data_IF_510782931510
#
_entry.id   IF_510782931510
#
_cell.length_a   1.000
_cell.length_b   1.000
_cell.length_c   1.000
_cell.angle_alpha   90.00
_cell.angle_beta   90.00
_cell.angle_gamma   90.00
#
_symmetry.space_group_name_H-M   'P 1'
#
loop_
_entity.id
_entity.type
_entity.pdbx_description
1 polymer ?
#
# COMPACT_ATOMS: atom_id res chain seq x y z
N UNK A 1 -27.67 -45.56 7.82
CA UNK A 1 -27.00 -45.11 8.57
C UNK A 1 -25.96 -43.92 7.90
N UNK A 2 -25.94 -42.78 8.61
CA UNK A 2 -25.23 -41.55 7.87
C UNK A 2 -23.65 -42.18 7.64
N UNK A 3 -22.79 -41.44 6.79
CA UNK A 3 -21.33 -41.62 6.17
C UNK A 3 -21.43 -40.11 6.35
N UNK A 4 -20.52 -39.66 7.39
CA UNK A 4 -19.91 -38.38 7.90
C UNK A 4 -18.83 -38.49 7.21
N UNK A 5 -18.45 -37.51 5.84
CA UNK A 5 -17.38 -36.66 5.17
C UNK A 5 -17.18 -35.71 6.33
N UNK A 6 -15.81 -35.81 6.78
CA UNK A 6 -15.18 -35.06 7.35
C UNK A 6 -14.14 -34.15 5.90
N UNK A 7 -14.74 -32.90 5.98
CA UNK A 7 -14.02 -31.93 4.95
C UNK A 7 -12.72 -31.33 5.55
N UNK A 8 -11.68 -31.78 5.20
CA UNK A 8 -10.34 -31.05 5.57
C UNK A 8 -10.35 -29.68 4.49
N UNK A 9 -10.62 -28.46 5.88
CA UNK A 9 -10.34 -27.23 5.29
C UNK A 9 -8.72 -26.90 4.90
N UNK A 10 -8.16 -27.03 3.80
CA UNK A 10 -6.86 -26.52 3.34
C UNK A 10 -6.61 -25.29 3.58
N UNK A 11 -6.02 -25.14 4.86
CA UNK A 11 -5.55 -23.40 4.87
C UNK A 11 -4.45 -22.89 3.72
N UNK A 12 -4.39 -22.38 2.64
CA UNK A 12 -4.03 -21.84 1.64
C UNK A 12 -2.92 -21.13 2.81
N UNK A 13 -1.58 -21.07 3.51
CA UNK A 13 -1.07 -20.19 3.87
C UNK A 13 -0.56 -19.83 3.03
N UNK A 14 -0.40 -18.59 2.25
CA UNK A 14 0.16 -17.85 1.29
C UNK A 14 2.01 -17.94 1.93
N UNK A 15 2.78 -19.08 1.74
CA UNK A 15 4.10 -18.60 2.08
C UNK A 15 4.80 -17.51 1.31
N UNK A 16 4.06 -16.42 2.39
CA UNK A 16 5.10 -15.27 1.93
C UNK A 16 6.99 -15.58 2.69
N UNK A 17 7.90 -15.55 2.07
CA UNK A 17 9.34 -15.89 2.32
C UNK A 17 9.30 -15.10 4.14
N UNK A 18 9.25 -15.75 4.94
CA UNK A 18 10.08 -15.83 6.22
C UNK A 18 10.65 -13.97 6.27
N UNK A 19 11.87 -13.99 5.49
CA UNK A 19 12.54 -12.84 5.47
C UNK A 19 11.94 -11.49 4.52
N UNK A 20 10.86 -11.58 4.14
CA UNK A 20 10.07 -10.51 3.38
C UNK A 20 9.22 -10.30 4.80
N UNK A 21 8.26 -11.14 5.55
CA UNK A 21 7.95 -10.62 7.00
C UNK A 21 8.30 -10.01 7.90
N UNK A 22 9.79 -10.12 7.88
CA UNK A 22 10.51 -10.02 9.23
C UNK A 22 10.86 -8.30 8.74
N UNK A 23 11.46 -7.87 7.54
CA UNK A 23 11.49 -6.75 7.21
C UNK A 23 10.60 -5.30 6.85
N UNK A 24 8.98 -6.53 6.71
CA UNK A 24 7.71 -5.75 6.91
C UNK A 24 7.47 -5.05 8.17
N UNK A 25 7.73 -6.19 9.26
CA UNK A 25 7.41 -5.79 10.68
C UNK A 25 8.86 -4.81 11.42
N UNK A 26 10.12 -4.78 10.98
CA UNK A 26 11.19 -3.82 11.01
C UNK A 26 10.33 -2.68 10.43
N UNK A 27 10.07 -2.80 9.26
CA UNK A 27 9.56 -1.37 8.62
C UNK A 27 8.51 -0.58 9.49
N UNK A 28 7.61 -1.67 9.74
CA UNK A 28 6.66 -0.82 10.44
C UNK A 28 6.81 -0.29 11.97
N UNK A 29 7.95 -1.20 12.58
CA UNK A 29 8.22 -0.57 13.93
C UNK A 29 9.26 1.03 13.61
N UNK A 30 10.10 0.82 12.53
CA UNK A 30 10.61 2.02 12.24
C UNK A 30 9.82 3.47 11.34
N UNK A 31 8.56 3.22 11.41
CA UNK A 31 7.65 4.19 10.49
C UNK A 31 6.83 4.36 12.34
N UNK A 32 6.36 3.69 13.43
CA UNK A 32 5.81 3.56 14.74
C UNK A 32 6.79 4.44 15.66
N UNK A 33 8.20 5.01 15.15
CA UNK A 33 9.27 5.14 16.02
C UNK A 33 9.19 6.80 15.38
N UNK A 34 9.13 6.86 14.29
CA UNK A 34 9.02 8.31 13.23
C UNK A 34 7.63 8.85 13.45
N UNK A 35 6.85 8.64 13.30
CA UNK A 35 5.07 8.86 13.11
C UNK A 35 4.48 8.36 13.79
N UNK A 36 4.44 8.00 14.70
CA UNK A 36 3.22 7.38 15.59
C UNK A 36 2.62 5.98 14.89
N UNK A 37 2.15 5.33 16.00
CA UNK A 37 1.77 3.81 15.86
C UNK A 37 0.63 3.27 14.52
N UNK A 38 -0.22 4.51 13.98
CA UNK A 38 -1.38 4.49 13.17
C UNK A 38 -1.12 4.20 11.95
N UNK A 39 0.43 5.04 11.31
CA UNK A 39 1.04 4.17 10.13
C UNK A 39 1.87 3.12 9.90
N UNK A 40 2.28 2.80 11.39
CA UNK A 40 2.73 1.52 11.39
C UNK A 40 1.36 0.43 11.39
N UNK A 41 1.07 0.79 11.98
CA UNK A 41 -0.20 -0.87 12.37
C UNK A 41 -1.38 -0.61 10.46
N UNK A 42 -1.49 0.07 10.11
CA UNK A 42 -1.93 0.06 8.66
C UNK A 42 -1.03 -0.41 7.57
N UNK A 43 0.41 -0.32 7.30
CA UNK A 43 1.57 -1.00 6.91
C UNK A 43 1.05 -2.53 7.41
N UNK A 44 1.72 -2.81 8.50
CA UNK A 44 1.19 -4.21 9.11
C UNK A 44 0.39 -5.07 8.91
N UNK A 45 -1.02 -4.47 8.38
CA UNK A 45 -2.19 -4.68 8.19
C UNK A 45 -2.60 -4.84 6.31
N UNK A 46 -2.77 -4.10 6.18
CA UNK A 46 -2.51 -3.28 4.76
C UNK A 46 -1.93 -4.08 3.56
N UNK A 47 -0.57 -4.04 3.87
CA UNK A 47 0.35 -4.27 3.07
C UNK A 47 1.00 -5.42 2.92
N UNK A 48 1.12 -6.20 1.84
CA UNK A 48 1.98 -6.88 1.68
C UNK A 48 3.11 -6.31 0.59
N UNK A 49 4.61 -6.87 1.87
CA UNK A 49 5.22 -6.36 0.84
C UNK A 49 6.68 -7.07 0.08
N UNK A 50 6.81 -7.65 -1.04
CA UNK A 50 8.04 -8.46 -1.27
C UNK A 50 8.79 -7.77 -2.21
N UNK A 51 10.07 -7.71 -2.36
CA UNK A 51 11.46 -6.83 -2.13
C UNK A 51 12.33 -7.81 -2.40
N UNK A 52 13.60 -7.16 -3.36
CA UNK A 52 14.64 -8.11 -3.41
C UNK A 52 15.79 -7.68 -2.31
N UNK A 53 16.19 -8.65 -1.23
CA UNK A 53 16.94 -8.26 -0.10
C UNK A 53 18.03 -6.78 -0.16
N UNK A 54 18.27 -6.66 -1.63
CA UNK A 54 19.18 -4.95 -1.47
C UNK A 54 17.81 -4.25 -1.97
N UNK A 55 16.92 -3.87 -2.19
CA UNK A 55 15.91 -3.32 -2.09
C UNK A 55 15.47 -3.09 -0.77
N UNK A 56 15.20 -3.85 0.34
CA UNK A 56 15.21 -3.91 1.55
C UNK A 56 16.39 -3.46 2.68
N UNK A 57 17.38 -3.42 2.18
CA UNK A 57 18.09 -2.96 2.60
C UNK A 57 18.36 -1.29 2.91
N UNK A 58 17.96 -0.42 1.53
CA UNK A 58 17.59 0.58 1.36
C UNK A 58 16.35 1.06 1.54
N UNK A 59 15.43 0.16 1.42
CA UNK A 59 13.96 0.82 2.06
C UNK A 59 14.09 0.87 3.41
N UNK A 60 15.10 0.21 4.27
CA UNK A 60 15.66 0.08 6.12
C UNK A 60 16.51 1.09 6.20
N UNK A 61 17.17 1.77 5.01
CA UNK A 61 18.10 2.55 5.78
C UNK A 61 17.84 3.85 6.43
N UNK A 62 18.81 4.60 6.79
CA UNK A 62 18.04 5.92 7.65
C UNK A 62 16.96 6.39 6.46
N UNK A 63 17.06 7.63 7.47
CA UNK A 63 15.95 9.03 6.84
C UNK A 63 16.30 10.16 5.94
N UNK A 64 17.34 9.83 6.23
CA UNK A 64 18.71 11.16 5.33
C UNK A 64 18.90 10.65 3.75
N UNK A 65 18.96 9.60 3.36
CA UNK A 65 18.25 9.04 2.20
C UNK A 65 18.86 7.52 1.65
N UNK A 66 18.14 6.72 1.58
CA UNK A 66 17.06 7.35 0.70
C UNK A 66 16.04 6.93 1.64
N UNK A 67 14.44 7.67 0.31
CA UNK A 67 13.36 8.04 1.17
C UNK A 67 12.70 6.74 0.93
N UNK A 68 13.08 5.62 0.92
CA UNK A 68 12.16 4.44 1.19
C UNK A 68 11.36 4.06 2.53
N UNK A 69 11.76 4.61 3.79
CA UNK A 69 10.74 4.44 4.88
C UNK A 69 9.43 5.38 4.52
N UNK A 70 9.99 6.26 4.25
CA UNK A 70 8.99 7.90 3.86
C UNK A 70 7.93 7.19 2.56
N UNK A 71 8.15 6.78 2.46
CA UNK A 71 7.52 6.06 0.60
C UNK A 71 6.77 5.50 1.32
N UNK A 72 6.51 4.46 1.95
CA UNK A 72 5.63 3.21 2.61
C UNK A 72 4.76 4.30 3.54
N UNK A 73 5.43 4.99 4.67
CA UNK A 73 4.61 5.68 5.36
C UNK A 73 3.60 6.54 4.84
N UNK A 74 4.12 7.17 3.52
CA UNK A 74 3.11 8.49 2.38
C UNK A 74 2.40 7.65 2.07
N UNK A 75 2.66 6.28 1.14
CA UNK A 75 1.47 5.34 0.73
C UNK A 75 0.45 4.63 2.20
N UNK A 76 1.09 4.55 3.24
CA UNK A 76 -0.21 4.57 4.36
C UNK A 76 -1.06 4.96 4.74
N UNK A 77 -0.77 6.55 5.22
CA UNK A 77 -1.07 7.59 5.45
C UNK A 77 -2.12 7.95 3.75
N UNK A 78 -1.98 7.32 3.05
CA UNK A 78 -2.71 8.01 1.61
C UNK A 78 -3.79 6.80 1.89
N UNK A 79 -3.77 5.90 2.10
CA UNK A 79 -4.71 4.68 2.25
C UNK A 79 -6.33 4.87 3.51
N UNK A 80 -5.12 5.78 4.64
CA UNK A 80 -5.86 5.92 5.73
C UNK A 80 -6.85 7.44 5.12
N UNK A 81 -6.33 8.35 4.72
CA UNK A 81 -7.00 10.03 3.78
C UNK A 81 -7.84 9.24 3.11
N UNK A 82 -7.71 8.13 1.88
CA UNK A 82 -8.64 7.78 1.16
C UNK A 82 -9.64 7.22 1.91
N UNK A 83 -9.81 6.23 2.86
CA UNK A 83 -10.81 5.29 3.70
C UNK A 83 -11.69 6.23 4.37
N UNK A 84 -10.86 7.47 5.08
CA UNK A 84 -11.57 8.22 5.75
C UNK A 84 -12.73 9.35 4.71
N UNK A 85 -12.05 9.35 3.67
CA UNK A 85 -12.90 10.30 2.52
C UNK A 85 -14.28 9.25 2.08
N UNK A 86 -13.49 8.26 2.04
CA UNK A 86 -14.68 6.86 1.29
C UNK A 86 -15.60 6.77 2.38
N UNK A 87 -15.53 7.28 3.64
CA UNK A 87 -16.75 6.57 4.74
C UNK A 87 -16.37 5.43 5.04
N UNK A 88 -15.05 4.88 4.81
CA UNK A 88 -14.83 3.37 5.13
C UNK A 88 -14.98 3.49 6.70
N UNK A 89 -13.77 4.43 7.28
CA UNK A 89 -13.17 5.08 8.22
C UNK A 89 -13.60 6.41 9.19
N UNK A 90 -13.23 6.59 10.31
CA UNK A 90 -12.64 7.83 10.98
C UNK A 90 -11.38 8.18 11.53
N UNK A 91 -10.24 7.54 10.91
CA UNK A 91 -9.38 7.40 11.27
C UNK A 91 -8.30 8.37 11.88
N UNK A 92 -8.36 9.85 11.00
CA UNK A 92 -7.97 10.88 10.87
C UNK A 92 -8.68 11.58 12.32
N UNK A 93 -9.81 11.50 12.44
CA UNK A 93 -10.83 12.19 13.54
C UNK A 93 -10.26 12.14 14.66
N UNK A 94 -9.63 10.62 14.96
CA UNK A 94 -10.09 9.92 15.77
C UNK A 94 -8.44 9.86 16.61
N UNK A 95 -7.52 9.27 15.49
CA UNK A 95 -6.16 8.82 15.56
C UNK A 95 -4.85 9.92 14.85
N UNK A 96 -5.92 10.72 13.76
CA UNK A 96 -4.90 11.37 13.17
C UNK A 96 -3.86 12.47 13.76
N UNK A 97 -3.02 12.41 13.36
CA UNK A 97 -1.97 13.72 13.35
C UNK A 97 -1.88 14.86 14.78
N UNK A 98 -3.28 15.52 14.48
CA UNK A 98 -3.76 16.79 14.65
C UNK A 98 -4.80 16.43 16.22
N UNK A 99 -4.86 14.88 16.72
CA UNK A 99 -5.95 14.67 17.57
C UNK A 99 -4.97 14.63 18.61
N UNK A 100 -5.41 15.39 20.21
CA UNK A 100 -4.98 15.34 21.57
C UNK A 100 -4.41 13.82 21.85
N UNK A 101 -3.04 13.62 22.52
CA UNK A 101 -2.35 12.29 22.40
C UNK A 101 -3.13 11.94 23.34
N UNK A 102 -3.80 11.43 24.66
CA UNK A 102 -4.81 11.51 25.57
C UNK A 102 -5.81 10.79 25.24
N UNK A 103 -6.80 11.55 23.89
CA UNK A 103 -7.83 11.02 23.34
C UNK A 103 -7.44 10.17 22.00
N UNK A 104 -5.99 10.34 21.89
CA UNK A 104 -5.71 9.26 20.35
C UNK A 104 -5.89 7.87 21.33
N UNK A 105 -5.24 8.03 22.76
CA UNK A 105 -4.60 6.58 23.33
C UNK A 105 -6.28 5.95 23.48
N UNK A 106 -6.64 6.36 24.27
CA UNK A 106 -8.45 6.26 24.19
C UNK A 106 -9.03 5.79 23.09
N UNK A 107 -9.03 6.53 21.66
CA UNK A 107 -9.21 6.05 20.75
C UNK A 107 -8.27 4.90 20.14
N UNK A 108 -7.52 4.38 20.13
CA UNK A 108 -6.39 3.80 19.79
C UNK A 108 -7.05 2.40 19.40
N UNK A 109 -8.04 1.50 19.95
CA UNK A 109 -8.92 0.20 19.82
C UNK A 109 -9.56 0.54 18.72
N UNK A 110 -10.48 1.57 18.92
CA UNK A 110 -11.34 1.89 18.23
C UNK A 110 -10.72 1.86 16.67
N UNK A 111 -9.53 2.42 16.79
CA UNK A 111 -8.81 2.65 15.89
C UNK A 111 -8.50 1.54 14.84
N UNK A 112 -7.76 0.67 15.08
CA UNK A 112 -6.87 -0.89 15.49
C UNK A 112 -8.42 -1.71 14.70
N UNK A 113 -9.39 -1.69 15.37
CA UNK A 113 -10.31 -2.33 14.54
C UNK A 113 -11.00 -1.90 13.65
N UNK A 114 -10.64 -0.60 13.26
CA UNK A 114 -11.28 0.18 12.05
C UNK A 114 -10.20 0.07 10.54
N UNK A 115 -9.28 -0.36 11.18
CA UNK A 115 -8.07 -0.55 10.33
C UNK A 115 -7.55 -1.91 10.05
N UNK A 116 -8.14 -3.08 11.15
CA UNK A 116 -8.45 -4.35 10.83
C UNK A 116 -9.33 -4.96 9.86
N UNK A 117 -10.45 -3.96 9.93
CA UNK A 117 -11.82 -4.39 9.21
C UNK A 117 -11.52 -3.78 7.60
N UNK A 118 -10.38 -2.77 7.70
CA UNK A 118 -10.18 -2.15 6.04
C UNK A 118 -9.42 -2.60 5.55
N UNK A 119 -9.00 -4.06 5.84
CA UNK A 119 -7.92 -4.96 5.38
C UNK A 119 -9.07 -5.72 4.59
N UNK A 120 -10.09 -6.21 4.90
CA UNK A 120 -11.05 -6.62 4.07
C UNK A 120 -11.74 -6.09 2.52
N UNK A 121 -11.55 -4.76 3.19
CA UNK A 121 -11.83 -4.06 1.36
C UNK A 121 -10.75 -3.16 0.57
N UNK A 122 -9.61 -2.88 1.05
CA UNK A 122 -8.31 -2.44 0.97
C UNK A 122 -7.01 -2.95 0.79
N UNK A 123 -6.17 -3.13 0.16
CA UNK A 123 -4.92 -3.62 0.28
C UNK A 123 -4.09 -3.31 -0.23
N UNK A 124 -2.93 -3.48 -0.62
CA UNK A 124 -1.49 -2.67 -1.01
C UNK A 124 -0.51 -3.87 -0.79
N UNK A 125 -0.39 -4.12 -2.19
CA UNK A 125 0.93 -5.38 -2.19
C UNK A 125 1.76 -4.51 -3.30
N UNK A 126 3.25 -4.91 -2.88
CA UNK A 126 4.03 -4.11 -3.34
C UNK A 126 5.10 -5.37 -3.90
N UNK A 127 5.05 -6.04 -5.35
CA UNK A 127 6.25 -7.80 -5.85
C UNK A 127 6.73 -6.70 -6.59
N UNK A 128 8.17 -7.32 -5.98
CA UNK A 128 9.35 -6.98 -6.68
C UNK A 128 10.82 -6.99 -6.39
N UNK A 129 10.17 -8.86 -5.81
CA UNK A 129 11.09 -9.83 -5.30
C UNK A 129 12.75 -9.86 -6.53
N UNK A 130 12.14 -9.75 -7.64
CA UNK A 130 13.30 -10.19 -8.60
C UNK A 130 13.92 -8.42 -8.67
N UNK A 131 13.61 -7.74 -8.49
CA UNK A 131 14.46 -6.35 -9.13
C UNK A 131 15.65 -6.11 -8.20
N UNK A 132 16.66 -5.86 -8.51
CA UNK A 132 17.91 -6.08 -8.08
C UNK A 132 17.84 -4.47 -7.59
N UNK A 133 18.71 -3.45 -6.92
CA UNK A 133 18.73 -2.43 -6.41
C UNK A 133 19.66 -1.47 -7.02
N UNK A 134 19.44 -0.76 -7.68
CA UNK A 134 20.87 0.47 -8.32
C UNK A 134 19.85 1.87 -7.96
N UNK A 135 20.64 2.91 -8.19
CA UNK A 135 20.15 4.50 -7.82
C UNK A 135 18.86 4.52 -8.86
N UNK A 136 18.72 4.42 -10.20
CA UNK A 136 18.06 4.13 -10.82
C UNK A 136 16.77 3.38 -10.10
N UNK A 137 16.73 2.14 -10.32
CA UNK A 137 15.50 1.29 -9.63
C UNK A 137 15.31 1.45 -8.49
N UNK A 138 15.83 2.18 -7.63
CA UNK A 138 15.44 2.55 -6.75
C UNK A 138 14.31 3.76 -6.50
N UNK A 139 14.57 4.53 -6.82
CA UNK A 139 14.21 5.79 -7.17
C UNK A 139 12.65 5.66 -8.13
N UNK A 140 12.98 5.20 -9.27
CA UNK A 140 11.82 4.56 -10.17
C UNK A 140 10.80 4.03 -8.98
N UNK A 141 10.72 2.60 -8.19
CA UNK A 141 10.93 2.01 -7.37
C UNK A 141 9.70 3.39 -6.51
N UNK A 142 10.34 3.66 -5.96
CA UNK A 142 9.83 4.66 -4.70
C UNK A 142 8.69 5.95 -5.13
N UNK A 143 9.21 6.21 -6.72
CA UNK A 143 8.60 7.44 -6.77
C UNK A 143 7.04 6.77 -7.78
N UNK A 144 7.05 5.74 -7.90
CA UNK A 144 5.97 4.50 -8.67
C UNK A 144 4.89 4.61 -7.34
N UNK A 145 5.32 4.18 -6.21
CA UNK A 145 5.20 4.06 -5.21
C UNK A 145 4.25 5.18 -4.26
N UNK A 146 5.06 6.56 -4.65
CA UNK A 146 4.94 7.70 -3.93
C UNK A 146 3.74 8.74 -5.00
N UNK A 147 3.36 8.23 -6.19
CA UNK A 147 2.71 8.58 -7.21
C UNK A 147 1.32 8.16 -7.00
N UNK A 148 1.35 6.70 -6.58
CA UNK A 148 0.23 5.96 -6.21
C UNK A 148 -0.17 6.73 -4.97
N UNK A 149 0.56 6.77 -3.88
CA UNK A 149 -0.07 7.41 -2.61
C UNK A 149 -0.52 8.89 -3.23
N UNK A 150 -0.38 9.56 -3.43
CA UNK A 150 -0.42 10.92 -4.51
C UNK A 150 -1.58 11.14 -5.20
N UNK A 151 -2.45 9.65 -5.95
CA UNK A 151 -3.82 9.43 -6.38
C UNK A 151 -4.87 9.29 -4.98
N UNK A 152 -4.45 8.32 -4.35
CA UNK A 152 -5.64 8.02 -2.75
C UNK A 152 -5.22 9.30 -1.88
N UNK A 153 -3.99 10.12 -1.88
CA UNK A 153 -4.20 11.36 -0.70
C UNK A 153 -5.42 12.01 -0.75
N UNK A 154 -5.83 12.61 0.26
CA UNK A 154 -6.83 13.52 1.00
C UNK A 154 -6.98 14.57 -0.33
N UNK A 155 -6.26 14.98 -0.26
CA UNK A 155 -5.70 16.66 -0.76
C UNK A 155 -5.84 16.33 -2.77
N UNK A 156 -5.68 15.16 -3.21
CA UNK A 156 -5.79 14.29 -4.26
C UNK A 156 -6.57 15.42 -5.22
N UNK A 157 -6.90 15.56 -6.24
CA UNK A 157 -8.20 16.04 -6.85
C UNK A 157 -8.89 15.52 -7.57
N UNK A 158 -8.40 13.77 -7.74
CA UNK A 158 -9.06 12.47 -7.84
C UNK A 158 -9.96 12.40 -6.90
N UNK A 159 -9.95 12.31 -5.19
CA UNK A 159 -10.21 12.06 -4.54
C UNK A 159 -11.57 13.06 -3.76
N UNK A 160 -11.11 14.41 -3.89
CA UNK A 160 -11.55 15.43 -3.37
C UNK A 160 -12.83 15.42 -4.83
N UNK A 161 -12.63 15.14 -5.82
CA UNK A 161 -14.08 15.37 -7.06
C UNK A 161 -14.69 13.92 -6.74
N UNK A 162 -14.63 13.05 -5.73
CA UNK A 162 -15.80 11.93 -5.49
C UNK A 162 -15.02 10.75 -5.83
N UNK A 163 -14.15 10.46 -6.57
CA UNK A 163 -13.47 9.32 -7.36
C UNK A 163 -13.45 8.10 -6.02
N UNK A 164 -14.16 6.78 -6.80
CA UNK A 164 -14.05 6.03 -5.84
C UNK A 164 -14.24 4.56 -6.41
N UNK A 165 -13.63 3.40 -6.14
CA UNK A 165 -13.96 2.48 -7.14
C UNK A 165 -14.78 1.66 -7.51
N UNK A 166 -14.85 1.37 -8.76
CA UNK A 166 -15.75 0.61 -8.90
C UNK A 166 -16.58 -1.02 -8.57
N UNK A 167 -15.56 -1.47 -7.74
CA UNK A 167 -15.76 -2.69 -7.02
C UNK A 167 -16.25 -2.63 -6.08
N UNK A 168 -16.20 -3.19 -5.02
CA UNK A 168 -16.35 -2.67 -3.29
C UNK A 168 -15.16 -3.02 -2.93
N UNK A 169 -14.55 -3.54 -3.59
CA UNK A 169 -13.29 -3.31 -2.94
C UNK A 169 -12.05 -3.33 -3.87
N UNK A 170 -10.82 -2.69 -3.10
CA UNK A 170 -9.72 -1.74 -3.66
C UNK A 170 -8.03 -2.77 -3.41
N UNK A 171 -8.18 -3.55 -4.54
CA UNK A 171 -6.73 -4.75 -3.98
C UNK A 171 -5.59 -3.43 -5.04
N UNK A 172 -4.02 -2.80 -4.54
CA UNK A 172 -3.62 -2.12 -5.34
C UNK A 172 -2.29 -2.92 -5.31
N UNK A 173 -2.05 -3.30 -6.37
CA UNK A 173 -0.89 -4.28 -7.16
C UNK A 173 0.08 -3.07 -7.73
N UNK A 174 1.87 -2.78 -6.83
CA UNK A 174 2.62 -2.41 -7.64
C UNK A 174 3.67 -3.69 -8.33
N UNK A 175 3.69 -3.61 -9.72
CA UNK A 175 4.90 -4.65 -9.68
C UNK A 175 6.02 -4.20 -11.00
N UNK A 176 6.82 -3.11 -10.47
CA UNK A 176 7.42 -3.01 -11.33
C UNK A 176 8.70 -4.72 -11.81
N UNK A 177 9.44 -4.07 -13.13
CA UNK A 177 10.25 -5.35 -13.48
C UNK A 177 11.25 -4.93 -14.56
N UNK A 178 12.03 -5.37 -14.77
CA UNK A 178 13.84 -5.17 -15.72
C UNK A 178 12.74 -5.91 -16.82
N UNK A 179 11.70 -6.10 -17.28
CA UNK A 179 11.51 -7.14 -18.90
C UNK A 179 10.51 -6.19 -19.14
N UNK A 180 9.82 -4.58 -17.99
CA UNK A 180 8.61 -3.90 -18.52
C UNK A 180 9.59 -3.17 -19.33
N UNK A 181 8.51 -2.29 -20.28
CA UNK A 181 9.32 -1.19 -21.69
C UNK A 181 8.49 -0.48 -21.75
N UNK A 182 7.05 -0.23 -20.70
CA UNK A 182 6.64 0.89 -20.34
C UNK A 182 5.91 0.85 -19.41
N UNK A 183 5.35 1.58 -18.95
CA UNK A 183 4.29 1.83 -17.64
C UNK A 183 2.89 0.94 -18.24
N UNK A 184 2.19 0.27 -17.50
CA UNK A 184 0.77 -0.22 -18.07
C UNK A 184 0.23 -0.26 -16.77
N UNK A 185 -1.21 0.04 -16.15
CA UNK A 185 -1.75 -0.03 -15.21
C UNK A 185 -3.47 -0.53 -15.45
N UNK A 186 -3.44 -1.92 -14.87
CA UNK A 186 -4.36 -2.64 -15.69
C UNK A 186 -5.77 -3.09 -15.01
N UNK A 187 -6.62 -2.45 -14.47
CA UNK A 187 -7.68 -2.95 -13.84
C UNK A 187 -7.80 -4.20 -14.24
N UNK A 188 -8.88 -4.86 -13.19
CA UNK A 188 -9.36 -6.58 -13.19
C UNK A 188 -11.23 -6.00 -13.80
N UNK A 189 -11.94 -6.98 -14.86
CA UNK A 189 -12.95 -7.04 -15.39
C UNK A 189 -13.92 -6.29 -14.07
N UNK A 190 -13.28 -7.12 -13.01
CA UNK A 190 -14.80 -6.60 -11.95
C UNK A 190 -14.42 -5.25 -11.02
N UNK A 191 -13.36 -4.45 -11.06
CA UNK A 191 -12.90 -3.30 -10.77
C UNK A 191 -12.24 -3.13 -9.35
N UNK A 192 -11.99 -4.47 -8.97
CA UNK A 192 -11.85 -4.60 -7.59
C UNK A 192 -9.94 -4.30 -7.32
N UNK A 193 -9.42 -4.76 -8.76
CA UNK A 193 -8.29 -4.68 -8.30
C UNK A 193 -7.29 -4.20 -9.45
N UNK A 194 -6.11 -3.57 -8.89
CA UNK A 194 -5.58 -2.43 -10.02
C UNK A 194 -4.10 -3.25 -9.98
N UNK A 195 -3.16 -3.06 -11.23
CA UNK A 195 -1.90 -3.53 -11.38
C UNK A 195 -1.04 -2.57 -11.97
N UNK A 196 -0.35 -2.08 -11.25
CA UNK A 196 0.11 -0.58 -11.68
C UNK A 196 1.66 -1.73 -11.69
N UNK A 197 2.41 -1.41 -13.12
CA UNK A 197 3.39 -2.46 -13.88
C UNK A 197 4.12 -1.36 -14.57
N UNK A 198 5.38 -1.50 -14.39
CA UNK A 198 6.06 -0.35 -15.27
C UNK A 198 7.63 -0.49 -15.26
N UNK A 199 8.64 -0.45 -15.76
CA UNK A 199 10.42 -0.87 -16.14
C UNK A 199 10.80 -0.53 -14.35
N UNK A 200 11.76 -1.86 -14.16
CA UNK A 200 12.27 -1.24 -12.92
C UNK A 200 13.79 -0.54 -12.99
N UNK A 201 14.17 -0.38 -14.31
CA UNK A 201 15.54 -0.11 -14.37
C UNK A 201 15.93 1.22 -15.22
N UNK A 202 14.85 1.93 -16.15
CA UNK A 202 14.72 2.24 -16.92
C UNK A 202 13.28 3.66 -16.73
N UNK A 203 13.96 4.95 -16.74
CA UNK A 203 12.97 5.57 -16.84
C UNK A 203 12.07 5.65 -18.04
N UNK A 204 10.71 6.01 -18.24
CA UNK A 204 9.96 5.87 -19.55
C UNK A 204 8.83 7.81 -19.20
N UNK A 205 9.18 8.44 -20.36
CA UNK A 205 8.26 9.84 -19.96
C UNK A 205 7.26 10.16 -20.13
N UNK A 206 6.89 10.53 -18.85
CA UNK A 206 5.36 10.83 -18.38
C UNK A 206 4.81 9.81 -17.70
N UNK A 207 6.18 8.85 -16.80
CA UNK A 207 5.63 7.73 -16.42
C UNK A 207 4.56 7.64 -15.12
N UNK A 208 4.82 9.13 -14.15
CA UNK A 208 3.75 9.68 -13.55
C UNK A 208 1.96 9.84 -14.13
N UNK A 209 2.19 10.54 -15.45
CA UNK A 209 0.48 10.86 -15.62
C UNK A 209 -0.41 9.72 -15.99
N UNK A 210 0.87 8.09 -16.63
CA UNK A 210 0.48 7.80 -17.21
C UNK A 210 -0.89 6.47 -15.84
N UNK A 211 0.93 6.70 -14.74
CA UNK A 211 -0.12 6.03 -13.66
C UNK A 211 -0.95 6.61 -12.93
N UNK A 212 -1.39 8.01 -13.21
CA UNK A 212 -2.46 9.01 -12.64
C UNK A 212 -4.12 8.70 -13.62
N UNK A 213 -3.63 8.55 -14.91
CA UNK A 213 -5.06 8.58 -15.41
C UNK A 213 -5.22 6.97 -15.75
N UNK A 214 -4.38 6.02 -15.73
CA UNK A 214 -4.60 4.75 -15.50
C UNK A 214 -5.21 4.24 -14.18
N UNK A 215 -4.90 4.99 -12.60
CA UNK A 215 -5.59 4.73 -11.70
C UNK A 215 -7.23 4.97 -11.90
N UNK A 216 -7.01 6.59 -12.12
CA UNK A 216 -8.76 7.34 -12.51
C UNK A 216 -9.36 6.28 -13.49
N UNK A 217 -9.02 5.17 -14.55
CA UNK A 217 -9.90 5.17 -15.12
C UNK A 217 -11.11 3.29 -14.36
N UNK A 218 -10.06 3.29 -13.26
CA UNK A 218 -10.78 2.20 -12.38
C UNK A 218 -11.45 2.94 -11.33
N UNK A 219 -11.93 3.80 -11.25
CA UNK A 219 -13.38 5.11 -10.59
C UNK A 219 -14.20 4.92 -11.23
N UNK A 220 -15.65 5.33 -10.36
CA UNK A 220 -16.61 5.73 -10.50
C UNK A 220 -16.80 7.34 -9.94
N UNK A 221 -17.59 8.23 -10.23
CA UNK A 221 -17.53 9.50 -9.96
C UNK A 221 -18.81 9.38 -8.87
#
# INVERSE_FOLDING_TARGET
MQKTLILFALMIHVNIPTFAQDNKEKLADLIETSTGWMNSYTVEKLFTINLSPTMWESVLAAPSQPRGRDSFKRMAQALVDFSDKAGYTSLNEKCGFNVQSDKAKEWQPTCKEQIDRLASKLTFKYEAADVAKNPTSFNLAMGYLTTIADFFNARSSYITNGWRPKGEKLNIVLSPSDKATGINVAWSPDGQTVTVSGPANKEVPGWNDAILNGLAKGGKK
#
